data_IF_675152204511
#
_entry.id   IF_675152204511
#
_cell.length_a   1.000
_cell.length_b   1.000
_cell.length_c   1.000
_cell.angle_alpha   90.00
_cell.angle_beta   90.00
_cell.angle_gamma   90.00
#
_symmetry.space_group_name_H-M   'P 1'
#
loop_
_entity.id
_entity.type
_entity.pdbx_description
1 polymer ?
#
# COMPACT_ATOMS: atom_id res chain seq x y z
N UNK A 1 3.92 -22.45 39.58
CA UNK A 1 4.19 -21.40 39.81
C UNK A 1 4.24 -20.84 38.46
N UNK A 2 3.25 -19.96 37.79
CA UNK A 2 3.87 -19.21 36.46
C UNK A 2 4.66 -18.01 36.96
N UNK A 3 5.84 -17.80 36.35
CA UNK A 3 6.77 -17.15 36.85
C UNK A 3 6.05 -15.82 36.85
N UNK A 4 5.87 -15.01 37.71
CA UNK A 4 5.22 -13.45 38.08
C UNK A 4 5.98 -12.66 36.14
N UNK A 5 7.30 -13.31 36.26
CA UNK A 5 8.08 -12.29 34.64
C UNK A 5 7.44 -12.61 34.10
N UNK A 6 6.84 -13.99 33.72
CA UNK A 6 6.35 -14.25 32.68
C UNK A 6 5.06 -13.60 32.29
N UNK A 7 4.09 -13.75 33.31
CA UNK A 7 3.03 -12.70 33.23
C UNK A 7 2.88 -11.60 33.11
N UNK A 8 4.13 -10.90 33.78
CA UNK A 8 3.82 -9.18 33.32
C UNK A 8 4.75 -9.01 32.07
N UNK A 9 5.82 -10.53 31.46
CA UNK A 9 6.66 -9.94 29.94
C UNK A 9 4.66 -10.13 29.61
N UNK A 10 3.97 -11.04 29.20
CA UNK A 10 3.35 -11.19 28.75
C UNK A 10 2.57 -10.33 28.67
N UNK A 11 1.84 -9.43 29.62
CA UNK A 11 0.39 -8.34 30.04
C UNK A 11 1.36 -7.32 28.99
N UNK A 12 2.45 -6.55 29.57
CA UNK A 12 3.35 -5.72 28.51
C UNK A 12 3.49 -5.58 26.79
N UNK A 13 3.39 -7.23 26.60
CA UNK A 13 3.59 -7.44 24.85
C UNK A 13 2.02 -7.26 24.86
N UNK A 14 0.94 -7.25 25.60
CA UNK A 14 -0.71 -7.59 25.29
C UNK A 14 -1.05 -6.26 25.24
N UNK A 15 -0.22 -5.17 25.62
CA UNK A 15 -0.64 -3.71 25.47
C UNK A 15 0.11 -2.70 24.64
N UNK A 16 0.68 -3.61 23.59
CA UNK A 16 1.51 -2.52 22.11
C UNK A 16 0.41 -2.26 21.25
N UNK A 17 0.19 -0.86 22.01
CA UNK A 17 -0.95 -0.16 20.79
C UNK A 17 -0.95 0.51 19.51
N UNK A 18 0.67 0.23 19.22
CA UNK A 18 0.99 0.11 17.83
C UNK A 18 1.20 -1.14 16.86
N UNK A 19 0.81 -2.08 17.34
CA UNK A 19 0.53 -3.23 16.23
C UNK A 19 -0.90 -3.55 16.48
N UNK A 20 -1.06 -3.59 15.09
CA UNK A 20 -2.49 -4.05 15.44
C UNK A 20 -2.92 -5.54 15.37
N UNK A 21 -4.04 -6.01 16.21
CA UNK A 21 -4.23 -7.23 15.55
C UNK A 21 -4.20 -8.03 14.67
N UNK A 22 -3.77 -9.63 14.59
CA UNK A 22 -3.91 -10.50 13.65
C UNK A 22 -5.51 -10.84 13.52
N UNK A 23 -5.83 -11.19 12.41
CA UNK A 23 -7.14 -11.70 12.30
C UNK A 23 -7.38 -13.07 12.95
N UNK A 24 -8.07 -13.36 14.24
CA UNK A 24 -8.57 -14.49 14.73
C UNK A 24 -7.65 -14.33 16.12
N UNK A 25 -7.37 -12.80 16.25
CA UNK A 25 -6.55 -12.48 17.58
C UNK A 25 -7.42 -12.92 18.93
N UNK A 26 -7.25 -13.61 20.28
CA UNK A 26 -7.89 -13.88 20.98
C UNK A 26 -8.49 -12.71 22.16
N UNK A 27 -7.64 -11.68 21.72
CA UNK A 27 -7.69 -10.29 22.66
C UNK A 27 -8.25 -9.55 21.36
N UNK A 28 -8.89 -10.02 20.72
CA UNK A 28 -9.66 -8.88 20.04
C UNK A 28 -11.25 -8.37 20.56
N UNK A 29 -11.77 -8.08 20.36
CA UNK A 29 -12.99 -7.54 21.42
C UNK A 29 -13.98 -7.07 19.94
N UNK A 30 -14.80 -7.58 19.63
CA UNK A 30 -16.07 -6.40 18.63
C UNK A 30 -16.55 -5.47 19.48
N UNK A 31 -16.52 -4.36 19.05
CA UNK A 31 -16.58 -2.80 18.76
C UNK A 31 -18.19 -2.86 17.75
N UNK A 32 -18.29 -3.66 17.62
CA UNK A 32 -19.59 -3.22 16.28
C UNK A 32 -20.53 -2.25 16.77
N UNK A 33 -20.91 -2.78 17.97
CA UNK A 33 -22.01 -1.71 18.02
C UNK A 33 -22.21 -0.62 19.23
N UNK A 34 -20.49 0.11 19.42
CA UNK A 34 -19.88 1.39 19.25
C UNK A 34 -19.64 1.92 18.36
N UNK A 35 -19.59 1.23 17.16
CA UNK A 35 -19.11 1.92 16.17
C UNK A 35 -20.50 2.11 15.13
N UNK A 36 -21.47 1.95 15.47
CA UNK A 36 -22.34 2.10 14.46
C UNK A 36 -23.29 1.33 14.08
N UNK A 37 -22.87 -0.12 14.79
CA UNK A 37 -23.58 -1.26 14.16
C UNK A 37 -23.49 -2.08 12.73
N UNK A 38 -22.66 -1.14 11.76
CA UNK A 38 -21.98 -1.89 10.37
C UNK A 38 -20.71 -2.46 11.05
N UNK A 39 -20.75 -3.65 10.26
CA UNK A 39 -19.49 -4.95 10.55
C UNK A 39 -18.60 -4.61 8.85
N UNK A 40 -17.95 -3.99 8.87
CA UNK A 40 -16.81 -3.89 7.77
C UNK A 40 -16.86 -4.81 7.19
N UNK A 41 -16.53 -6.77 7.73
CA UNK A 41 -16.64 -7.50 6.95
C UNK A 41 -17.93 -7.43 6.00
N UNK A 42 -19.33 -7.66 6.50
CA UNK A 42 -20.23 -7.41 5.56
C UNK A 42 -20.44 -6.50 4.55
N UNK A 43 -19.91 -5.25 4.83
CA UNK A 43 -20.27 -3.64 4.27
C UNK A 43 -19.10 -3.72 2.94
N UNK A 44 -17.91 -4.33 3.39
CA UNK A 44 -16.85 -3.70 2.45
C UNK A 44 -16.54 -5.17 1.73
N UNK A 45 -16.43 -5.91 2.22
CA UNK A 45 -16.16 -7.26 1.94
C UNK A 45 -17.41 -7.94 0.96
N UNK A 46 -18.56 -7.75 1.08
CA UNK A 46 -20.03 -7.66 0.15
C UNK A 46 -19.84 -6.78 -1.05
N UNK A 47 -19.07 -5.65 -0.85
CA UNK A 47 -19.29 -4.57 -1.93
C UNK A 47 -18.13 -4.90 -3.49
N UNK A 48 -17.38 -5.53 -2.20
CA UNK A 48 -15.90 -5.88 -2.92
C UNK A 48 -16.19 -7.22 -3.83
N UNK A 49 -16.96 -8.17 -3.62
CA UNK A 49 -17.35 -9.46 -3.87
C UNK A 49 -18.63 -9.40 -5.07
N UNK A 50 -19.03 -8.77 -4.67
CA UNK A 50 -20.54 -8.37 -5.54
C UNK A 50 -20.47 -7.51 -6.13
N UNK A 51 -19.14 -6.86 -6.48
CA UNK A 51 -18.97 -5.94 -7.68
C UNK A 51 -18.53 -6.51 -8.75
N UNK A 52 -19.25 -6.42 -10.25
CA UNK A 52 -18.81 -6.46 -11.89
C UNK A 52 -17.77 -5.87 -11.86
N UNK A 53 -17.43 -4.58 -11.51
CA UNK A 53 -16.67 -3.89 -12.09
C UNK A 53 -15.33 -3.91 -11.05
N UNK A 54 -14.40 -2.57 -11.16
CA UNK A 54 -13.06 -2.25 -10.64
C UNK A 54 -13.44 -1.41 -9.08
N UNK A 55 -14.22 -1.40 -8.00
CA UNK A 55 -14.24 -0.48 -7.13
C UNK A 55 -12.89 0.21 -6.54
N UNK A 56 -13.07 1.23 -6.01
CA UNK A 56 -12.03 1.49 -4.82
C UNK A 56 -13.32 2.04 -3.53
N UNK A 57 -12.73 1.81 -2.57
CA UNK A 57 -13.40 1.93 -1.26
C UNK A 57 -12.41 2.76 -0.17
N UNK A 58 -13.31 3.69 0.30
CA UNK A 58 -12.06 4.58 1.41
C UNK A 58 -12.87 3.87 2.93
N UNK A 59 -12.35 3.74 3.52
CA UNK A 59 -12.34 3.28 5.14
C UNK A 59 -11.64 4.22 6.00
N UNK A 60 -12.53 5.08 6.64
CA UNK A 60 -12.05 6.25 7.26
C UNK A 60 -12.26 6.02 9.08
N UNK A 61 -11.89 6.75 9.85
CA UNK A 61 -12.43 7.06 11.26
C UNK A 61 -10.80 7.42 12.11
N UNK A 62 -11.41 7.61 12.77
CA UNK A 62 -10.42 8.37 14.45
C UNK A 62 -8.86 7.15 14.65
N UNK A 63 -8.09 8.03 14.87
CA UNK A 63 -6.60 7.48 15.28
C UNK A 63 -6.95 6.42 15.99
N UNK A 64 -6.42 5.35 16.22
CA UNK A 64 -6.92 4.41 17.47
C UNK A 64 -8.05 3.72 17.49
N UNK A 65 -8.97 4.19 16.70
CA UNK A 65 -9.71 3.22 16.46
C UNK A 65 -10.16 1.77 15.81
N UNK A 66 -8.63 1.18 15.83
CA UNK A 66 -8.87 -0.54 15.47
C UNK A 66 -9.08 -0.39 14.18
N UNK A 67 -8.79 0.34 13.11
CA UNK A 67 -8.81 0.30 11.49
C UNK A 67 -8.10 -0.66 11.15
N UNK A 68 -6.62 -1.00 11.29
CA UNK A 68 -5.47 -1.67 10.66
C UNK A 68 -5.52 -3.25 11.09
N UNK A 69 -6.60 -3.24 12.43
CA UNK A 69 -7.06 -4.60 12.53
C UNK A 69 -8.23 -5.26 11.93
N UNK A 70 -9.34 -4.51 12.03
CA UNK A 70 -10.31 -4.98 10.98
C UNK A 70 -9.70 -4.70 9.31
N UNK A 71 -8.78 -4.10 8.56
CA UNK A 71 -8.50 -4.19 7.48
C UNK A 71 -7.61 -5.79 7.27
N UNK A 72 -6.83 -5.78 8.51
CA UNK A 72 -6.74 -7.30 8.54
C UNK A 72 -7.26 -8.49 8.86
N UNK A 73 -8.67 -8.13 9.20
CA UNK A 73 -9.60 -8.99 9.31
C UNK A 73 -10.54 -8.86 7.82
N UNK A 74 -10.47 -8.17 7.04
CA UNK A 74 -11.26 -7.94 6.26
C UNK A 74 -10.54 -8.64 5.10
N UNK A 75 -9.41 -8.70 5.20
CA UNK A 75 -7.87 -9.62 4.68
C UNK A 75 -8.34 -10.66 4.42
N UNK A 76 -8.01 -11.66 5.67
CA UNK A 76 -8.57 -12.81 5.60
C UNK A 76 -10.01 -12.76 4.88
N UNK A 77 -10.83 -12.35 5.44
CA UNK A 77 -12.02 -12.84 5.22
C UNK A 77 -12.46 -12.56 3.52
N UNK A 78 -11.89 -11.94 2.65
CA UNK A 78 -11.90 -11.66 1.19
C UNK A 78 -10.77 -13.04 0.80
N UNK A 79 -9.82 -13.35 1.66
CA UNK A 79 -9.17 -14.66 1.60
C UNK A 79 -9.94 -15.98 1.55
N UNK A 80 -10.09 -16.07 2.45
CA UNK A 80 -11.38 -16.93 2.78
C UNK A 80 -12.74 -17.73 1.56
N UNK A 81 -12.43 -15.81 0.44
CA UNK A 81 -13.51 -16.10 -0.37
C UNK A 81 -13.41 -15.74 -1.70
N UNK A 82 -11.61 -16.97 -1.90
CA UNK A 82 -11.31 -16.55 -3.17
C UNK A 82 -10.95 -15.64 -3.94
N UNK A 83 -10.37 -14.58 -3.17
CA UNK A 83 -9.95 -13.40 -3.41
C UNK A 83 -8.57 -13.34 -2.96
N UNK A 84 -7.26 -13.06 -4.00
CA UNK A 84 -6.07 -12.65 -3.71
C UNK A 84 -5.67 -11.41 -3.08
N UNK A 85 -5.02 -11.19 -1.96
CA UNK A 85 -5.70 -10.16 -1.15
C UNK A 85 -4.02 -9.73 -0.99
N UNK A 86 -3.92 -8.44 -2.10
CA UNK A 86 -2.18 -7.73 -1.74
C UNK A 86 -2.63 -6.44 -0.33
N UNK A 87 -1.72 -6.85 0.88
CA UNK A 87 -2.04 -5.73 1.73
C UNK A 87 -0.98 -5.11 2.20
N UNK A 88 -0.34 -3.83 2.54
CA UNK A 88 0.26 -3.18 2.94
C UNK A 88 0.11 -1.94 3.63
N UNK A 89 1.32 -1.35 4.59
CA UNK A 89 0.85 -0.09 4.98
C UNK A 89 2.19 0.88 4.96
N UNK A 90 1.18 1.83 4.06
CA UNK A 90 2.08 2.88 3.51
C UNK A 90 3.23 3.60 3.45
N UNK A 91 3.43 3.75 5.63
CA UNK A 91 4.28 4.07 6.09
C UNK A 91 5.23 3.22 6.52
N UNK A 92 5.37 2.11 6.32
CA UNK A 92 6.58 1.32 6.95
C UNK A 92 7.61 1.24 6.10
N UNK A 93 7.58 1.35 4.77
CA UNK A 93 8.83 1.00 3.96
C UNK A 93 9.02 2.69 3.35
N UNK A 94 7.61 2.95 2.52
CA UNK A 94 7.55 3.62 1.35
C UNK A 94 7.76 5.06 1.21
N UNK A 95 7.29 5.39 2.48
CA UNK A 95 6.28 7.08 2.43
C UNK A 95 6.81 7.42 3.90
N UNK A 96 6.99 8.87 3.64
CA UNK A 96 7.49 9.50 4.86
C UNK A 96 6.10 10.23 5.59
N UNK A 97 5.36 10.09 6.64
CA UNK A 97 4.59 10.57 6.85
C UNK A 97 3.83 11.89 6.69
N UNK A 98 5.09 12.99 7.56
CA UNK A 98 5.58 13.81 7.95
C UNK A 98 5.20 14.83 6.41
N UNK A 99 5.89 14.25 5.21
CA UNK A 99 5.65 14.99 3.91
C UNK A 99 5.16 14.08 2.79
N UNK A 100 3.87 12.98 2.86
CA UNK A 100 3.51 12.80 1.62
C UNK A 100 2.68 13.37 0.71
N UNK A 101 2.84 13.66 -0.25
CA UNK A 101 2.19 13.96 -1.69
C UNK A 101 1.59 12.28 -2.45
N UNK A 102 0.52 12.30 -3.08
CA UNK A 102 0.04 11.63 -4.38
C UNK A 102 1.14 10.83 -5.00
N UNK A 103 2.08 11.21 -5.79
CA UNK A 103 3.14 10.90 -6.00
C UNK A 103 4.21 9.91 -4.95
N UNK A 104 4.48 10.11 -4.11
CA UNK A 104 5.02 9.43 -3.37
C UNK A 104 4.05 8.29 -3.05
N UNK A 105 2.33 8.33 -2.85
CA UNK A 105 1.78 7.06 -2.45
C UNK A 105 1.96 5.91 -4.26
N UNK A 106 1.97 6.86 -5.25
CA UNK A 106 1.33 6.29 -6.46
C UNK A 106 2.57 4.84 -6.32
N UNK A 107 3.73 5.53 -6.24
CA UNK A 107 5.47 5.55 -6.56
C UNK A 107 5.40 4.10 -5.69
N UNK A 108 4.65 4.21 -3.68
CA UNK A 108 4.83 3.27 -3.32
C UNK A 108 4.04 1.78 -3.12
N UNK A 109 2.55 2.37 -4.15
CA UNK A 109 1.94 1.02 -4.42
C UNK A 109 2.01 0.46 -5.59
N UNK A 110 2.83 0.94 -6.91
CA UNK A 110 3.77 0.33 -7.68
C UNK A 110 4.57 -0.43 -7.39
N UNK A 111 5.63 0.34 -6.21
CA UNK A 111 6.51 -0.55 -6.66
C UNK A 111 6.07 -2.06 -5.08
N UNK A 112 4.85 -1.70 -4.53
CA UNK A 112 4.47 -3.12 -3.75
C UNK A 112 4.25 -3.58 -4.59
N UNK A 113 3.38 -3.51 -5.60
CA UNK A 113 2.40 -4.39 -6.42
C UNK A 113 3.37 -4.95 -7.20
N UNK A 114 4.33 -4.50 -7.75
CA UNK A 114 5.19 -5.02 -8.78
C UNK A 114 6.43 -5.93 -7.69
N UNK A 115 6.58 -5.97 -6.56
CA UNK A 115 7.41 -6.53 -5.81
C UNK A 115 6.58 -8.20 -5.56
N UNK A 116 4.89 -7.93 -5.38
CA UNK A 116 4.25 -9.29 -4.58
C UNK A 116 3.68 -9.51 -5.54
N UNK A 117 3.37 -9.04 -6.98
CA UNK A 117 2.60 -9.78 -8.25
C UNK A 117 3.82 -10.20 -9.28
N UNK A 118 4.82 -10.13 -9.32
CA UNK A 118 5.54 -10.28 -10.49
C UNK A 118 6.00 -11.36 -11.41
N UNK A 119 5.67 -13.07 -10.10
CA UNK A 119 5.51 -14.01 -10.64
C UNK A 119 4.32 -14.34 -11.26
N UNK A 120 3.26 -13.63 -11.09
CA UNK A 120 1.54 -13.72 -11.81
C UNK A 120 1.55 -12.64 -12.72
N UNK A 121 1.92 -11.72 -13.15
CA UNK A 121 1.51 -10.96 -14.33
C UNK A 121 2.94 -10.49 -15.16
N UNK A 122 2.91 -9.75 -16.20
CA UNK A 122 4.16 -9.31 -16.75
C UNK A 122 4.19 -8.01 -16.17
N UNK A 123 5.58 -7.53 -15.93
CA UNK A 123 6.36 -6.54 -14.89
C UNK A 123 6.79 -5.26 -16.30
N UNK A 124 7.17 -6.30 -17.38
CA UNK A 124 7.48 -5.03 -18.75
C UNK A 124 6.99 -4.18 -19.00
N UNK A 125 5.47 -3.65 -18.85
CA UNK A 125 5.07 -2.34 -18.92
C UNK A 125 5.28 -1.22 -18.32
N UNK A 126 5.37 -1.89 -16.72
CA UNK A 126 5.93 -0.79 -15.76
C UNK A 126 7.47 -0.48 -15.50
N UNK A 127 8.17 -1.70 -15.66
CA UNK A 127 9.71 -1.94 -15.80
C UNK A 127 10.26 -0.64 -16.68
N UNK A 128 9.11 -1.07 -18.23
CA UNK A 128 9.67 0.12 -19.58
C UNK A 128 9.34 1.41 -19.04
N UNK A 129 8.69 1.56 -18.39
CA UNK A 129 7.92 3.17 -17.92
C UNK A 129 8.97 3.92 -17.38
N UNK A 130 9.98 2.80 -16.44
CA UNK A 130 10.98 3.46 -15.35
C UNK A 130 12.13 3.22 -16.28
N UNK A 131 12.45 2.26 -17.11
CA UNK A 131 13.21 2.62 -18.07
C UNK A 131 13.76 3.62 -18.95
N UNK A 132 12.58 4.13 -19.55
CA UNK A 132 12.52 5.51 -20.35
C UNK A 132 12.88 6.43 -19.99
N UNK A 133 12.46 6.55 -18.31
CA UNK A 133 12.92 7.53 -17.28
C UNK A 133 14.33 7.61 -16.44
N UNK A 134 15.06 6.32 -16.86
CA UNK A 134 16.01 5.88 -15.75
C UNK A 134 17.09 6.68 -15.83
N UNK A 135 17.47 7.54 -17.13
CA UNK A 135 18.43 9.16 -17.33
C UNK A 135 18.30 10.04 -16.29
N UNK A 136 17.44 10.67 -16.01
CA UNK A 136 16.75 11.39 -15.38
C UNK A 136 16.39 11.02 -13.89
N UNK A 137 16.66 9.88 -13.56
CA UNK A 137 15.90 8.98 -12.63
C UNK A 137 17.00 8.36 -11.52
N UNK A 138 18.09 7.84 -12.39
CA UNK A 138 19.29 7.48 -11.67
C UNK A 138 20.20 7.92 -10.82
N UNK A 139 20.24 9.28 -11.01
CA UNK A 139 20.93 10.18 -9.95
C UNK A 139 20.20 9.95 -8.64
N UNK A 140 18.80 10.10 -8.55
CA UNK A 140 18.50 9.99 -7.19
C UNK A 140 18.46 8.81 -6.82
N UNK A 141 18.11 7.28 -7.29
CA UNK A 141 18.38 6.36 -7.08
C UNK A 141 19.66 5.47 -6.64
N UNK A 142 20.83 6.45 -6.14
CA UNK A 142 22.03 6.51 -5.65
C UNK A 142 22.80 5.70 -6.48
N UNK A 143 22.40 5.65 -8.20
CA UNK A 143 23.06 4.30 -8.55
C UNK A 143 23.70 4.79 -10.12
N UNK A 144 25.34 4.40 -10.43
CA UNK A 144 25.55 4.36 -11.53
C UNK A 144 25.18 3.44 -12.63
N UNK A 145 24.44 2.58 -12.37
CA UNK A 145 24.11 1.21 -13.10
C UNK A 145 23.02 1.69 -14.19
N UNK A 146 23.44 1.14 -15.68
CA UNK A 146 22.61 1.22 -16.48
C UNK A 146 21.32 0.29 -16.52
N UNK A 147 20.18 1.05 -16.93
CA UNK A 147 18.88 -0.59 -16.45
C UNK A 147 19.06 -1.55 -17.68
N UNK A 148 19.59 -1.14 -18.73
CA UNK A 148 19.67 -2.22 -19.66
C UNK A 148 19.91 -3.02 -19.65
N UNK A 149 21.25 -3.35 -18.53
CA UNK A 149 22.06 -3.96 -17.84
C UNK A 149 21.76 -4.95 -16.94
N UNK A 150 20.27 -4.69 -16.55
CA UNK A 150 19.77 -5.48 -15.54
C UNK A 150 18.50 -6.31 -15.52
N UNK A 151 18.57 -7.10 -15.17
CA UNK A 151 17.36 -8.42 -14.82
C UNK A 151 16.27 -7.75 -14.44
N UNK A 152 15.25 -8.59 -14.84
CA UNK A 152 13.72 -7.73 -13.94
C UNK A 152 13.77 -7.32 -12.68
N UNK A 153 14.48 -8.79 -12.06
CA UNK A 153 14.54 -8.34 -10.20
C UNK A 153 15.58 -7.41 -9.93
N UNK A 154 16.59 -6.73 -10.74
CA UNK A 154 17.41 -5.55 -10.87
C UNK A 154 16.71 -4.87 -11.33
N UNK A 155 16.05 -4.34 -11.75
CA UNK A 155 15.18 -3.26 -12.06
C UNK A 155 14.22 -2.90 -10.98
N UNK A 156 13.12 -3.99 -10.46
CA UNK A 156 12.87 -4.29 -9.21
C UNK A 156 13.15 -3.10 -8.12
N UNK A 157 14.58 -4.14 -7.90
CA UNK A 157 15.44 -3.54 -6.60
C UNK A 157 16.10 -1.60 -7.04
N UNK A 158 16.35 -1.23 -8.07
CA UNK A 158 16.57 0.00 -8.25
C UNK A 158 14.97 -0.03 -8.00
N UNK A 159 14.04 0.32 -8.25
CA UNK A 159 12.89 1.14 -7.83
C UNK A 159 12.93 1.15 -6.29
N UNK A 160 12.99 -0.23 -5.81
CA UNK A 160 12.53 -0.10 -4.14
C UNK A 160 14.00 1.04 -3.68
N UNK A 161 14.65 0.63 -4.28
CA UNK A 161 16.22 2.07 -3.91
C UNK A 161 15.56 3.53 -3.89
N UNK A 162 14.68 3.74 -5.23
CA UNK A 162 14.44 4.90 -5.75
C UNK A 162 12.90 5.78 -4.45
N UNK A 163 12.23 4.59 -4.17
CA UNK A 163 11.48 5.17 -2.80
C UNK A 163 11.52 4.19 -1.62
N UNK A 164 12.93 4.37 -1.36
CA UNK A 164 13.38 4.22 -0.44
C UNK A 164 14.10 5.74 0.08
N UNK A 165 14.17 6.58 -1.12
CA UNK A 165 14.97 7.70 -0.87
C UNK A 165 14.13 8.50 -0.85
N UNK A 166 12.64 8.81 -1.18
CA UNK A 166 11.25 9.20 -1.40
C UNK A 166 11.06 9.35 0.50
N UNK A 167 10.95 8.42 0.90
CA UNK A 167 10.93 8.07 2.19
C UNK A 167 12.61 8.90 3.12
N UNK A 168 13.35 8.65 3.07
CA UNK A 168 14.37 8.84 3.80
C UNK A 168 15.34 10.16 3.68
N UNK A 169 15.50 10.62 2.73
CA UNK A 169 16.08 12.06 1.93
C UNK A 169 15.16 13.02 1.52
N UNK A 170 14.67 14.25 2.37
CA UNK A 170 13.69 15.12 1.82
C UNK A 170 14.10 16.16 0.47
N UNK A 171 15.71 15.99 0.49
CA UNK A 171 15.86 16.70 -0.79
C UNK A 171 16.01 16.11 -2.41
N UNK A 172 15.77 15.05 -2.29
CA UNK A 172 15.80 13.95 -3.80
C UNK A 172 14.34 13.67 -3.54
N UNK A 173 13.28 13.70 -2.19
CA UNK A 173 11.96 13.67 -2.41
C UNK A 173 11.19 14.35 -3.48
N UNK A 174 11.54 15.50 -3.20
CA UNK A 174 11.34 17.14 -3.68
C UNK A 174 11.84 16.40 -5.30
N UNK A 175 12.98 16.27 -6.05
CA UNK A 175 13.50 16.18 -7.11
C UNK A 175 12.60 15.04 -7.62
N UNK A 176 12.63 13.76 -7.02
CA UNK A 176 11.99 12.76 -7.50
C UNK A 176 10.41 13.28 -7.79
N UNK A 177 9.61 13.77 -6.94
CA UNK A 177 8.76 14.35 -7.82
C UNK A 177 8.24 15.13 -8.44
N UNK A 178 9.01 16.05 -8.75
CA UNK A 178 9.08 16.68 -10.18
C UNK A 178 9.35 16.17 -11.14
N UNK A 179 9.95 15.27 -11.33
CA UNK A 179 10.13 14.23 -12.84
C UNK A 179 9.15 13.27 -12.43
N UNK A 180 9.13 13.19 -12.23
CA UNK A 180 7.52 11.83 -12.05
C UNK A 180 6.06 12.61 -12.27
N UNK A 181 5.96 13.50 -11.75
CA UNK A 181 4.84 14.00 -11.74
C UNK A 181 4.33 14.31 -13.08
N UNK A 182 4.88 15.17 -13.85
CA UNK A 182 4.38 14.58 -15.25
C UNK A 182 3.71 13.40 -16.14
N UNK A 183 4.48 12.54 -15.48
CA UNK A 183 4.41 11.23 -15.98
C UNK A 183 3.51 10.30 -14.91
N UNK A 184 2.27 10.98 -13.88
CA UNK A 184 1.85 9.90 -13.18
C UNK A 184 0.42 9.56 -14.13
N UNK A 185 0.15 9.99 -15.03
CA UNK A 185 -1.17 9.33 -15.86
C UNK A 185 -0.51 8.32 -16.63
N UNK A 186 0.77 8.20 -16.88
CA UNK A 186 1.38 6.89 -17.72
C UNK A 186 1.84 5.93 -16.61
N UNK A 187 2.11 6.22 -15.51
CA UNK A 187 2.30 5.00 -14.73
C UNK A 187 1.41 4.15 -14.11
N UNK A 188 0.51 5.23 -14.05
CA UNK A 188 -1.47 4.60 -13.55
C UNK A 188 -1.72 4.05 -15.22
N UNK A 189 -1.52 4.20 -16.24
CA UNK A 189 -2.00 3.45 -17.16
C UNK A 189 -0.96 1.80 -17.34
N UNK A 190 0.18 1.94 -17.28
CA UNK A 190 0.95 0.60 -17.56
C UNK A 190 1.08 0.21 -15.81
N UNK A 191 0.82 0.01 -15.18
CA UNK A 191 -0.09 -0.46 -14.09
C UNK A 191 -1.06 -1.02 -14.02
N UNK A 192 -1.95 -0.14 -14.58
CA UNK A 192 -3.35 -0.83 -14.69
C UNK A 192 -3.42 -2.06 -15.65
N UNK A 193 -2.83 -1.86 -16.98
CA UNK A 193 -1.99 -2.93 -17.92
C UNK A 193 -1.42 -3.69 -17.26
N UNK A 194 -0.23 -4.09 -16.65
CA UNK A 194 0.07 -4.98 -15.64
C UNK A 194 -0.85 -5.58 -14.33
N UNK A 195 -2.25 -4.50 -13.53
CA UNK A 195 -3.18 -5.46 -13.22
C UNK A 195 -3.99 -6.31 -13.73
N UNK A 196 -4.25 -6.19 -14.95
CA UNK A 196 -4.88 -6.59 -15.64
C UNK A 196 -4.76 -7.85 -16.07
N UNK A 197 -3.17 -8.28 -16.16
CA UNK A 197 -2.44 -9.47 -17.05
C UNK A 197 -2.30 -10.40 -15.50
N UNK A 198 -2.30 -9.71 -14.15
CA UNK A 198 -2.03 -10.35 -13.11
C UNK A 198 -3.37 -10.82 -12.91
N UNK A 199 -4.47 -10.02 -13.15
CA UNK A 199 -5.93 -10.82 -12.92
C UNK A 199 -6.25 -11.97 -13.62
N UNK A 200 -5.84 -12.09 -15.04
CA UNK A 200 -5.40 -13.55 -15.75
C UNK A 200 -4.95 -14.35 -15.43
N UNK A 201 -4.09 -14.35 -14.67
CA UNK A 201 -2.99 -15.78 -14.04
C UNK A 201 -3.08 -15.42 -12.40
N UNK A 202 -4.43 -15.52 -11.70
CA UNK A 202 -4.44 -15.48 -10.26
C UNK A 202 -4.08 -17.11 -10.22
N UNK A 203 -3.82 -17.40 -9.06
CA UNK A 203 -4.26 -18.78 -8.24
C UNK A 203 -5.27 -19.54 -8.52
N UNK A 204 -5.22 -20.45 -9.20
CA UNK A 204 -6.47 -21.37 -9.57
C UNK A 204 -7.77 -21.65 -8.37
N UNK A 205 -7.59 -20.70 -6.73
CA UNK A 205 -8.55 -21.19 -6.45
C UNK A 205 -9.00 -19.35 -5.53
N UNK A 206 -8.44 -18.50 -6.70
CA UNK A 206 -8.48 -17.10 -6.91
C UNK A 206 -9.45 -16.60 -8.10
N UNK A 207 -10.17 -15.60 -7.56
CA UNK A 207 -10.86 -15.50 -9.03
C UNK A 207 -11.35 -13.69 -9.15
N UNK A 208 -10.80 -13.20 -8.04
CA UNK A 208 -10.58 -11.52 -7.80
C UNK A 208 -9.76 -11.31 -7.05
N UNK A 209 -8.81 -10.01 -7.33
CA UNK A 209 -7.52 -9.37 -6.90
C UNK A 209 -8.25 -8.48 -5.78
N UNK A 210 -7.65 -7.57 -4.57
CA UNK A 210 -8.26 -7.13 -4.07
C UNK A 210 -6.58 -5.70 -3.27
N UNK A 211 -6.39 -5.32 -3.68
CA UNK A 211 -5.74 -4.23 -2.91
C UNK A 211 -5.51 -3.66 -1.28
N UNK A 212 -5.14 -4.10 -0.28
CA UNK A 212 -5.71 -3.07 0.89
C UNK A 212 -4.09 -2.13 1.37
N UNK A 213 -4.77 -0.82 1.09
CA UNK A 213 -3.81 0.45 1.54
C UNK A 213 -3.64 0.75 2.63
N UNK A 214 -2.73 0.64 3.91
CA UNK A 214 -3.37 1.05 5.20
C UNK A 214 -2.39 1.71 5.79
N UNK A 215 -2.93 2.52 6.80
CA UNK A 215 -2.24 4.21 7.61
C UNK A 215 -1.70 5.44 6.55
N UNK A 216 -2.70 5.26 5.48
CA UNK A 216 -2.94 6.83 4.45
C UNK A 216 -3.22 7.72 5.71
N UNK A 217 -3.77 7.60 6.79
CA UNK A 217 -4.32 8.58 7.76
C UNK A 217 -3.20 9.11 8.73
N UNK A 218 -2.25 8.19 8.62
CA UNK A 218 -0.86 8.78 9.37
C UNK A 218 -0.25 10.10 8.89
N UNK A 219 -0.89 10.50 7.38
CA UNK A 219 -0.10 11.11 6.72
C UNK A 219 -0.46 12.75 7.24
N UNK A 220 0.20 13.59 7.49
CA UNK A 220 -0.10 14.91 7.79
C UNK A 220 -0.07 15.81 6.82
N UNK A 221 -1.51 16.79 7.03
CA UNK A 221 -1.88 17.81 6.29
C UNK A 221 -1.04 18.44 5.69
N UNK A 222 -0.40 18.63 4.42
CA UNK A 222 0.67 19.36 4.10
C UNK A 222 -0.35 20.75 2.92
N UNK A 223 -0.06 22.18 3.19
CA UNK A 223 -0.33 22.82 2.31
C UNK A 223 0.62 23.42 1.29
N UNK A 224 0.27 22.94 -0.31
CA UNK A 224 0.58 23.90 -1.21
C UNK A 224 -0.11 24.74 -1.96
N UNK A 225 0.31 25.73 -1.70
CA UNK A 225 -0.77 26.97 -1.61
C UNK A 225 -1.90 26.94 -1.15
N UNK A 226 -3.49 26.86 -2.10
CA UNK A 226 -4.39 27.03 -1.58
C UNK A 226 -5.29 25.49 -0.88
N UNK A 227 -4.70 24.76 -1.68
CA UNK A 227 -4.94 23.01 -1.61
C UNK A 227 -3.89 22.10 -0.28
N UNK A 228 -4.29 21.17 0.12
CA UNK A 228 -4.08 20.31 0.48
C UNK A 228 -3.67 19.45 0.26
N UNK A 229 -2.98 18.20 0.70
CA UNK A 229 -2.37 16.90 0.23
C UNK A 229 -3.22 15.81 0.00
N UNK A 230 -4.06 16.11 1.09
CA UNK A 230 -5.99 15.33 1.44
C UNK A 230 -6.67 15.32 0.07
N UNK A 231 -6.68 16.80 0.26
CA UNK A 231 -7.66 17.22 -1.24
C UNK A 231 -6.73 16.70 -2.39
N UNK A 232 -6.25 16.28 -2.95
CA UNK A 232 -5.50 15.84 -3.98
C UNK A 232 -5.32 14.48 -4.01
N UNK A 233 -4.87 13.99 -2.80
CA UNK A 233 -5.47 12.38 -2.93
C UNK A 233 -6.77 12.10 -2.88
N UNK A 234 -7.30 12.60 -2.09
CA UNK A 234 -9.07 11.82 -1.68
C UNK A 234 -9.61 12.47 -2.87
N UNK A 235 -9.92 13.88 -3.14
CA UNK A 235 -10.78 14.35 -3.36
C UNK A 235 -10.72 14.84 -4.96
N UNK A 236 -10.03 15.04 -5.49
CA UNK A 236 -9.13 15.98 -6.98
C UNK A 236 -9.58 13.71 -7.71
N UNK A 237 -10.15 13.58 -8.18
CA UNK A 237 -10.61 12.47 -9.13
C UNK A 237 -11.32 12.70 -10.38
#
# INVERSE_FOLDING_TARGET
MTNNSELLKNLYNAFNPFQPLPAGDPNYVDCQAVRGDADILEELGNRIQLASQNTCQLYSGHRGAGKSTELLRLKEYLEARQCYVVYFAADEEDIDSEDAQYTDILLACTRRLLQELRTMGNPKPVLNWLKDRWQDLKDLALTEIQIEDMNVELQICQFAKLTANLRAVPELRQEIRERVNPHTVTLIKVLNEFLTDVKKRLPANCNQLAVIVDNLDRMVLVKDGERTNYEEVFLDR
#
